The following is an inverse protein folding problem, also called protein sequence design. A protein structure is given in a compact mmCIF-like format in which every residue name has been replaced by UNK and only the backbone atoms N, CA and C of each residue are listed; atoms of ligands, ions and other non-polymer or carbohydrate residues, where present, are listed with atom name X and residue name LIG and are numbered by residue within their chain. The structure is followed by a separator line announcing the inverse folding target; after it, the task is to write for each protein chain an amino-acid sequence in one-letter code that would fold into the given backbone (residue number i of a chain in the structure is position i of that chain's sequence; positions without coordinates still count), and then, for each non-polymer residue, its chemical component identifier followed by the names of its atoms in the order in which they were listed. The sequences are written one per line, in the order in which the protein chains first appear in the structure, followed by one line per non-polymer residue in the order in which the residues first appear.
data_IF_353453206293
#
_entry.id   IF_353453206293
#
_cell.length_a   1.000
_cell.length_b   1.000
_cell.length_c   1.000
_cell.angle_alpha   90.00
_cell.angle_beta   90.00
_cell.angle_gamma   90.00
#
_symmetry.space_group_name_H-M   'P 1'
#
loop_
_entity.id
_entity.type
_entity.pdbx_description
1 polymer ?
#
# COMPACT_ATOMS: atom_id res chain seq x y z
N UNK A 1 -29.13 9.53 -8.24
CA UNK A 1 -29.94 9.59 -9.31
C UNK A 1 -30.51 10.75 -9.85
N UNK A 2 -31.68 10.73 -9.35
CA UNK A 2 -32.50 12.19 -9.53
C UNK A 2 -31.46 13.52 -9.85
N UNK A 3 -30.78 13.76 -8.46
CA UNK A 3 -29.87 14.83 -8.53
C UNK A 3 -28.90 14.81 -9.26
N UNK A 4 -28.67 13.78 -10.29
CA UNK A 4 -27.80 14.20 -11.02
C UNK A 4 -29.05 13.91 -12.69
N UNK A 5 -29.88 14.65 -12.67
CA UNK A 5 -30.61 14.25 -14.18
C UNK A 5 -31.10 12.79 -14.56
N UNK A 6 -30.71 12.19 -13.84
CA UNK A 6 -31.02 11.01 -14.53
C UNK A 6 -32.21 9.66 -14.40
N UNK A 7 -32.88 9.53 -15.24
CA UNK A 7 -33.77 8.72 -15.29
C UNK A 7 -33.78 7.06 -15.23
N UNK A 8 -32.75 7.06 -14.16
CA UNK A 8 -32.28 5.36 -13.71
C UNK A 8 -33.08 5.00 -12.54
N UNK A 9 -33.30 3.59 -12.69
CA UNK A 9 -34.10 3.02 -11.52
C UNK A 9 -32.97 2.91 -10.54
N UNK A 10 -32.99 3.09 -9.15
CA UNK A 10 -31.92 2.59 -8.28
C UNK A 10 -31.69 1.31 -8.06
N UNK A 11 -30.69 0.10 -8.21
CA UNK A 11 -30.44 -1.29 -8.18
C UNK A 11 -31.29 -1.57 -6.91
N UNK A 12 -31.66 -2.73 -6.36
CA UNK A 12 -32.03 -2.60 -4.69
C UNK A 12 -30.92 -3.33 -3.91
N UNK A 13 -30.67 -3.30 -3.06
CA UNK A 13 -29.50 -4.09 -1.98
C UNK A 13 -28.90 -5.51 -2.65
N UNK A 14 -29.81 -6.23 -2.88
CA UNK A 14 -28.80 -7.62 -3.39
C UNK A 14 -28.54 -7.51 -4.52
N UNK A 15 -29.12 -6.18 -5.39
CA UNK A 15 -28.41 -6.18 -6.80
C UNK A 15 -26.88 -5.74 -6.85
N UNK A 16 -26.92 -4.84 -5.92
CA UNK A 16 -25.53 -4.25 -5.51
C UNK A 16 -24.59 -5.50 -4.54
N UNK A 17 -25.32 -6.13 -3.84
CA UNK A 17 -24.71 -7.50 -3.05
C UNK A 17 -23.62 -8.27 -4.02
N UNK A 18 -24.37 -8.94 -5.23
CA UNK A 18 -24.02 -9.79 -6.21
C UNK A 18 -23.49 -9.21 -6.94
N UNK A 19 -23.62 -7.76 -7.55
CA UNK A 19 -22.25 -7.17 -8.18
C UNK A 19 -21.01 -6.94 -7.38
N UNK A 20 -21.09 -6.41 -5.90
CA UNK A 20 -19.95 -6.15 -5.32
C UNK A 20 -18.79 -7.33 -5.21
N UNK A 21 -19.54 -8.57 -5.89
CA UNK A 21 -19.07 -9.96 -5.43
C UNK A 21 -18.01 -10.07 -6.52
N UNK A 22 -18.28 -9.59 -7.71
CA UNK A 22 -17.95 -10.26 -9.05
C UNK A 22 -17.74 -9.18 -10.24
N UNK A 23 -17.85 -7.85 -9.51
CA UNK A 23 -17.36 -6.76 -10.23
C UNK A 23 -15.55 -6.43 -10.17
N UNK A 24 -15.09 -6.43 -11.71
CA UNK A 24 -13.71 -5.98 -11.20
C UNK A 24 -13.55 -4.86 -11.96
N UNK A 25 -12.99 -3.91 -10.86
CA UNK A 25 -12.39 -2.32 -10.91
C UNK A 25 -11.17 -1.92 -11.29
N UNK A 26 -10.80 -2.19 -12.38
CA UNK A 26 -9.89 -1.24 -12.72
C UNK A 26 -9.34 0.34 -12.10
N UNK A 27 -8.40 0.29 -11.65
CA UNK A 27 -7.45 1.07 -10.92
C UNK A 27 -6.89 2.06 -11.99
N UNK A 28 -7.45 3.21 -12.53
CA UNK A 28 -6.77 4.37 -13.23
C UNK A 28 -6.15 5.30 -12.72
N UNK A 29 -5.02 5.30 -13.23
CA UNK A 29 -3.77 6.63 -13.24
C UNK A 29 -2.97 6.49 -14.07
N UNK A 30 -2.83 8.31 -13.39
CA UNK A 30 -1.46 8.76 -14.17
C UNK A 30 -0.18 7.77 -14.37
N UNK A 31 0.11 7.66 -15.26
CA UNK A 31 1.65 7.28 -15.54
C UNK A 31 2.85 8.63 -14.78
N UNK A 32 4.01 8.21 -14.44
CA UNK A 32 5.05 9.65 -14.52
C UNK A 32 5.47 9.81 -15.25
N UNK A 33 5.60 10.89 -15.64
CA UNK A 33 6.92 11.52 -16.78
C UNK A 33 8.11 11.65 -16.57
N UNK A 34 8.59 11.48 -15.76
CA UNK A 34 9.83 11.26 -14.70
C UNK A 34 10.44 10.04 -14.36
N UNK A 35 9.80 9.02 -14.84
CA UNK A 35 10.04 7.62 -13.60
C UNK A 35 9.36 7.73 -12.24
N UNK A 36 8.67 6.50 -11.71
CA UNK A 36 8.01 6.15 -10.55
C UNK A 36 8.97 6.26 -9.38
N UNK A 37 8.46 7.22 -8.49
CA UNK A 37 9.33 7.18 -7.34
C UNK A 37 7.70 6.16 -6.18
N UNK A 38 7.51 5.12 -6.37
CA UNK A 38 7.26 4.69 -5.79
C UNK A 38 7.09 4.74 -3.92
N UNK A 39 6.42 5.00 -3.19
CA UNK A 39 5.99 5.07 -1.89
C UNK A 39 5.34 4.01 -0.90
N UNK A 40 5.63 2.84 -0.61
CA UNK A 40 5.04 1.67 0.01
C UNK A 40 4.28 2.10 1.32
N UNK A 41 3.29 1.64 2.00
CA UNK A 41 3.27 1.23 3.45
C UNK A 41 2.27 0.28 3.78
N UNK A 42 1.76 -0.22 5.07
CA UNK A 42 0.67 -1.13 5.21
C UNK A 42 -0.10 -0.10 6.32
N UNK A 43 -1.62 -0.41 6.57
CA UNK A 43 -1.82 0.32 7.75
C UNK A 43 -3.43 -1.02 7.94
N UNK A 44 -3.83 -1.51 9.37
CA UNK A 44 -4.65 -1.74 9.55
C UNK A 44 -6.03 -1.69 9.53
N UNK A 45 -7.03 -2.30 8.93
CA UNK A 45 -8.67 -2.07 8.98
C UNK A 45 -9.87 -3.00 9.92
N UNK A 46 -10.50 -2.20 10.19
CA UNK A 46 -11.41 -3.32 10.93
C UNK A 46 -12.44 -3.78 9.60
N UNK A 47 -13.06 -4.46 10.02
CA UNK A 47 -14.21 -4.94 9.14
C UNK A 47 -15.55 -5.60 9.95
N UNK A 48 -16.26 -5.58 9.40
CA UNK A 48 -17.68 -5.85 10.05
C UNK A 48 -17.80 -7.35 10.12
N UNK A 49 -17.83 -7.81 11.47
CA UNK A 49 -18.23 -9.09 12.20
C UNK A 49 -16.42 -9.73 13.01
N UNK A 50 -15.79 -8.50 13.25
CA UNK A 50 -14.46 -8.67 13.82
C UNK A 50 -14.52 -9.69 14.93
N UNK A 51 -15.59 -10.41 15.41
CA UNK A 51 -15.84 -11.14 16.57
C UNK A 51 -15.40 -9.77 17.82
N UNK A 52 -15.95 -8.82 18.05
CA UNK A 52 -15.59 -7.79 19.54
C UNK A 52 -16.88 -8.46 20.18
N UNK A 53 -18.22 -9.05 19.26
CA UNK A 53 -19.12 -9.88 20.88
C UNK A 53 -18.36 -10.82 21.49
N UNK A 54 -18.15 -11.72 19.93
CA UNK A 54 -17.65 -13.13 20.91
C UNK A 54 -16.12 -12.93 22.11
N UNK A 55 -15.20 -12.10 21.29
CA UNK A 55 -14.48 -11.77 22.52
C UNK A 55 -14.83 -11.05 23.81
N UNK A 56 -15.88 -10.11 24.21
CA UNK A 56 -16.48 -10.25 25.30
C UNK A 56 -16.87 -11.22 26.14
N UNK A 57 -17.70 -11.94 25.20
CA UNK A 57 -18.50 -12.99 25.91
C UNK A 57 -17.16 -14.32 26.15
N UNK A 58 -16.79 -14.41 25.62
CA UNK A 58 -16.18 -16.17 25.65
C UNK A 58 -14.76 -16.08 25.97
N UNK A 59 -14.44 -14.93 26.33
CA UNK A 59 -12.67 -14.57 26.87
C UNK A 59 -11.35 -14.04 26.04
N UNK A 60 -10.43 -13.70 26.74
CA UNK A 60 -9.19 -13.39 25.54
C UNK A 60 -9.09 -13.49 24.70
N UNK A 61 -8.53 -14.88 24.85
CA UNK A 61 -7.61 -15.66 23.59
C UNK A 61 -8.46 -15.78 22.00
N UNK A 62 -9.59 -15.08 22.25
CA UNK A 62 -10.33 -14.87 20.86
C UNK A 62 -9.35 -13.26 20.56
N UNK A 63 -8.10 -13.61 20.06
CA UNK A 63 -7.80 -12.35 19.27
C UNK A 63 -8.75 -11.33 17.94
N UNK A 64 -8.62 -10.18 18.28
CA UNK A 64 -9.47 -9.32 17.38
C UNK A 64 -8.54 -9.68 16.20
N UNK A 65 -9.35 -9.77 14.96
CA UNK A 65 -9.61 -10.16 13.43
C UNK A 65 -9.43 -8.74 13.05
N UNK A 66 -8.19 -8.24 11.89
CA UNK A 66 -8.49 -7.31 11.21
C UNK A 66 -7.68 -7.32 9.97
N UNK A 67 -8.08 -6.58 8.74
CA UNK A 67 -7.15 -6.99 7.93
C UNK A 67 -6.36 -5.92 7.59
N UNK A 68 -4.95 -6.12 6.77
CA UNK A 68 -4.01 -5.46 6.29
C UNK A 68 -4.20 -4.54 5.03
N UNK A 69 -4.25 -3.28 4.64
CA UNK A 69 -4.05 -3.00 3.47
C UNK A 69 -3.28 -2.44 3.00
N UNK A 70 -2.63 -2.87 2.33
CA UNK A 70 -0.80 -2.43 1.66
C UNK A 70 -1.30 -1.47 0.14
N UNK A 71 -0.66 -0.34 0.11
CA UNK A 71 -0.50 0.57 -1.15
C UNK A 71 0.17 0.84 -1.14
N UNK A 72 0.58 1.05 -3.00
CA UNK A 72 1.51 1.82 -3.37
C UNK A 72 1.56 3.52 -4.31
N UNK A 73 1.50 4.16 -3.44
CA UNK A 73 1.80 5.29 -4.18
C UNK A 73 2.61 5.82 -5.01
N UNK A 74 2.32 6.93 -5.70
CA UNK A 74 3.57 7.84 -6.58
C UNK A 74 3.25 8.73 -6.30
N UNK A 75 5.14 9.45 -5.72
CA UNK A 75 5.21 10.61 -4.74
C UNK A 75 5.20 11.78 -5.18
N UNK A 76 4.60 11.81 -6.74
CA UNK A 76 4.44 12.90 -7.76
C UNK A 76 3.05 13.19 -7.95
N UNK A 77 2.68 12.56 -7.91
CA UNK A 77 0.93 12.75 -8.65
C UNK A 77 -0.06 12.13 -7.15
N UNK A 78 0.58 11.32 -6.35
CA UNK A 78 -0.04 11.25 -4.80
C UNK A 78 -1.21 9.72 -5.37
N UNK A 79 -1.56 9.67 -6.62
CA UNK A 79 -2.25 8.51 -7.07
C UNK A 79 -2.02 7.50 -6.65
N UNK A 80 -3.04 6.53 -5.80
CA UNK A 80 -2.58 4.75 -5.63
C UNK A 80 -2.15 3.91 -7.23
N UNK A 81 -1.07 3.02 -7.23
CA UNK A 81 -0.47 2.94 -8.24
C UNK A 81 -0.64 1.00 -7.81
N UNK A 82 -0.54 0.56 -6.81
CA UNK A 82 -0.54 -0.31 -6.23
C UNK A 82 -1.58 -0.66 -5.27
N UNK A 83 -2.47 -1.63 -4.84
CA UNK A 83 -3.40 -1.95 -3.88
C UNK A 83 -3.42 -3.32 -3.68
N UNK A 84 -3.32 -3.88 -1.92
CA UNK A 84 -3.56 -4.88 -1.91
C UNK A 84 -4.12 -5.05 -0.02
N UNK A 85 -4.94 -6.26 -0.53
CA UNK A 85 -5.70 -6.63 0.88
C UNK A 85 -4.98 -8.08 1.29
N UNK A 86 -4.79 -8.24 2.65
CA UNK A 86 -4.30 -9.35 2.84
C UNK A 86 -5.35 -9.51 4.91
N UNK A 87 -5.11 -10.88 4.67
CA UNK A 87 -5.02 -11.26 6.43
C UNK A 87 -4.16 -10.65 7.40
N UNK A 88 -4.48 -10.45 8.20
CA UNK A 88 -3.22 -9.81 9.42
C UNK A 88 -2.15 -10.68 9.56
N UNK A 89 -1.99 -11.74 9.40
CA UNK A 89 -0.88 -13.17 9.29
C UNK A 89 -0.04 -12.98 8.47
N UNK A 90 -0.41 -11.93 7.66
CA UNK A 90 0.86 -11.39 6.22
C UNK A 90 1.41 -10.60 6.64
N UNK A 91 3.18 -10.61 6.56
CA UNK A 91 3.73 -9.82 7.19
C UNK A 91 4.14 -8.84 5.83
N UNK A 92 4.34 -7.03 5.70
CA UNK A 92 4.29 -6.50 4.80
C UNK A 92 5.62 -6.76 3.85
N UNK A 93 7.03 -7.20 4.47
CA UNK A 93 7.60 -7.52 3.30
C UNK A 93 7.86 -8.68 2.36
N UNK A 94 6.53 -9.09 2.69
CA UNK A 94 5.73 -10.51 2.27
C UNK A 94 5.24 -10.42 0.67
N UNK A 95 4.48 -9.06 1.26
CA UNK A 95 3.58 -8.61 -0.28
C UNK A 95 4.26 -7.54 -1.24
N UNK A 96 5.35 -6.89 -0.57
CA UNK A 96 6.54 -5.96 -2.17
C UNK A 96 5.88 -6.61 -3.01
N UNK A 97 6.83 -7.87 -3.37
CA UNK A 97 6.61 -8.06 -4.67
C UNK A 97 5.50 -8.01 -5.49
N UNK A 98 3.97 -8.28 -4.62
CA UNK A 98 2.71 -8.20 -5.86
C UNK A 98 2.70 -7.21 -5.94
N UNK A 99 2.88 -6.00 -5.31
CA UNK A 99 2.83 -4.95 -5.16
C UNK A 99 3.81 -4.51 -6.85
N UNK A 100 5.01 -4.44 -6.21
CA UNK A 100 5.64 -4.18 -7.73
C UNK A 100 5.07 -4.99 -9.03
N UNK A 101 4.62 -6.02 -8.72
CA UNK A 101 3.83 -6.86 -10.26
C UNK A 101 3.10 -5.74 -10.64
N UNK A 102 2.22 -5.07 -10.06
CA UNK A 102 0.91 -4.41 -10.44
C UNK A 102 1.96 -3.29 -11.37
N UNK A 103 2.54 -2.51 -11.17
CA UNK A 103 2.96 -2.25 -11.83
C UNK A 103 3.40 -2.18 -13.38
N UNK A 104 3.04 -1.90 -14.23
CA UNK A 104 3.67 -2.28 -15.91
C UNK A 104 5.03 -2.62 -15.98
N UNK A 105 5.42 -3.32 -16.62
CA UNK A 105 6.79 -3.43 -17.04
C UNK A 105 7.48 -2.68 -18.10
N UNK A 106 6.72 -2.11 -18.58
CA UNK A 106 7.40 -0.66 -19.39
C UNK A 106 7.40 0.76 -18.50
N UNK A 107 7.09 0.58 -17.44
CA UNK A 107 6.88 1.31 -16.94
C UNK A 107 7.98 2.12 -15.82
N UNK A 108 8.88 2.48 -15.94
CA UNK A 108 10.39 2.72 -15.20
C UNK A 108 9.84 3.21 -13.72
N UNK A 109 10.58 2.54 -12.54
CA UNK A 109 10.55 2.89 -11.49
C UNK A 109 11.68 2.82 -11.27
N UNK A 110 12.01 4.57 -10.55
CA UNK A 110 13.30 4.80 -10.23
C UNK A 110 13.91 4.69 -8.91
N UNK A 111 12.49 4.58 -7.76
CA UNK A 111 12.86 4.22 -6.66
C UNK A 111 11.77 3.62 -5.49
N UNK A 112 11.90 2.97 -4.35
CA UNK A 112 10.98 2.09 -3.86
C UNK A 112 10.92 3.05 -2.36
N UNK A 113 10.27 3.46 -1.57
CA UNK A 113 10.61 4.00 -0.27
C UNK A 113 9.35 2.96 0.83
N UNK A 114 10.07 2.13 1.90
CA UNK A 114 9.33 1.83 2.70
C UNK A 114 10.08 1.85 4.21
N UNK A 115 9.26 1.40 4.63
CA UNK A 115 9.82 1.21 6.21
C UNK A 115 10.83 0.06 6.40
N UNK A 116 11.40 0.50 7.45
CA UNK A 116 12.76 -0.69 8.16
C UNK A 116 11.76 -2.35 8.11
N UNK A 117 10.14 -2.53 8.23
CA UNK A 117 9.96 -3.69 8.13
C UNK A 117 10.55 -4.38 6.82
N UNK A 118 10.31 -3.57 5.29
CA UNK A 118 10.55 -3.87 4.45
C UNK A 118 12.13 -4.28 4.09
N UNK A 119 13.40 -4.28 5.19
CA UNK A 119 15.04 -4.25 5.18
C UNK A 119 15.04 -6.11 5.14
N UNK A 120 14.65 -6.96 4.12
CA UNK A 120 14.90 -7.96 3.91
C UNK A 120 15.35 -7.98 2.33
N UNK A 121 16.41 -9.31 2.15
CA UNK A 121 17.17 -9.70 0.77
C UNK A 121 15.72 -9.85 -0.09
N UNK A 122 14.63 -10.53 0.39
CA UNK A 122 13.77 -10.76 -0.73
C UNK A 122 12.91 -8.96 -1.62
N UNK A 123 12.93 -8.13 -0.58
CA UNK A 123 12.40 -7.13 -1.00
C UNK A 123 13.54 -6.42 -1.41
N UNK A 124 14.87 -6.65 -1.59
CA UNK A 124 15.80 -5.65 -2.28
C UNK A 124 15.86 -6.28 -3.15
N UNK A 125 15.57 -7.15 -3.68
CA UNK A 125 15.90 -8.43 -4.66
C UNK A 125 14.83 -7.98 -5.38
N UNK A 126 13.66 -7.93 -5.09
CA UNK A 126 12.56 -7.54 -6.15
C UNK A 126 12.74 -5.89 -6.47
N UNK A 127 13.03 -5.31 -5.82
CA UNK A 127 13.67 -4.02 -6.51
C UNK A 127 14.20 -3.51 -6.95
N UNK A 128 15.29 -4.53 -7.10
CA UNK A 128 16.68 -4.38 -7.59
C UNK A 128 16.17 -5.06 -9.28
N UNK A 129 15.54 -6.28 -9.45
CA UNK A 129 15.01 -6.99 -10.11
C UNK A 129 13.94 -5.83 -11.21
N UNK A 130 13.51 -4.51 -10.52
CA UNK A 130 13.07 -3.63 -11.55
C UNK A 130 14.29 -2.66 -11.94
N UNK A 131 15.26 -2.80 -11.40
CA UNK A 131 16.40 -1.68 -11.73
C UNK A 131 16.19 -0.28 -10.86
N UNK A 132 15.24 -0.42 -9.62
CA UNK A 132 14.76 0.74 -8.71
C UNK A 132 15.78 1.16 -7.61
N UNK A 133 16.01 1.95 -6.91
CA UNK A 133 16.74 2.26 -5.82
C UNK A 133 15.99 2.31 -4.62
N UNK A 134 16.62 1.17 -3.98
CA UNK A 134 15.72 1.07 -2.37
C UNK A 134 16.40 1.91 -1.30
N UNK A 135 15.32 2.81 -0.87
CA UNK A 135 15.33 4.00 -0.20
C UNK A 135 14.13 2.92 1.28
N UNK A 136 15.05 2.28 2.00
CA UNK A 136 14.88 1.85 3.33
C UNK A 136 15.59 1.80 4.41
N UNK A 137 15.11 2.20 5.97
CA UNK A 137 16.11 2.66 6.49
C UNK A 137 16.46 1.36 7.38
N UNK A 138 17.94 0.94 7.40
CA UNK A 138 18.34 -0.44 7.93
C UNK A 138 17.51 -0.74 9.52
N UNK A 139 17.31 -1.85 9.97
CA UNK A 139 16.63 -2.19 11.21
C UNK A 139 18.15 -1.83 12.60
N UNK A 140 17.16 -1.16 12.88
CA UNK A 140 18.06 -0.89 14.28
C UNK A 140 19.43 -1.66 14.79
N UNK A 141 19.58 -3.14 15.00
CA UNK A 141 20.46 -4.08 15.06
C UNK A 141 20.66 -4.81 13.66
N UNK A 142 21.03 -3.79 13.09
CA UNK A 142 20.83 -5.13 11.30
C UNK A 142 22.51 -4.91 11.22
N UNK A 143 22.78 -6.03 10.47
CA UNK A 143 24.49 -6.72 10.47
C UNK A 143 24.49 -6.48 9.05
N UNK A 144 25.82 -6.53 8.00
CA UNK A 144 26.18 -6.59 7.33
C UNK A 144 25.57 -7.92 6.46
N UNK A 145 25.27 -8.19 5.19
CA UNK A 145 24.61 -9.36 4.62
C UNK A 145 26.31 -9.61 4.13
N UNK A 146 26.28 -11.60 3.89
CA UNK A 146 27.58 -12.12 3.42
C UNK A 146 27.36 -12.37 2.29
N UNK A 147 26.28 -12.02 1.45
CA UNK A 147 26.30 -12.91 0.08
C UNK A 147 26.72 -11.21 -0.79
N UNK A 148 27.04 -11.81 -2.00
CA UNK A 148 27.82 -10.70 -2.79
C UNK A 148 26.71 -10.21 -4.44
N UNK A 149 25.75 -10.49 -3.83
CA UNK A 149 24.76 -9.70 -4.98
C UNK A 149 24.56 -8.54 -4.18
N UNK A 150 24.04 -7.82 -6.19
CA UNK A 150 24.17 -6.15 -6.25
C UNK A 150 23.20 -5.42 -5.16
N UNK A 151 22.09 -6.08 -4.57
CA UNK A 151 21.11 -5.29 -3.60
C UNK A 151 21.52 -5.68 -2.01
N UNK A 152 22.88 -6.86 -2.58
CA UNK A 152 23.27 -6.78 -0.73
C UNK A 152 24.29 -6.31 -0.34
N UNK A 153 24.95 -5.69 -1.68
CA UNK A 153 26.32 -4.81 -1.06
C UNK A 153 26.14 -3.58 -1.03
N UNK A 154 24.83 -2.94 -2.29
CA UNK A 154 24.18 -1.89 -1.46
C UNK A 154 23.70 -1.43 -0.47
N UNK A 155 22.74 -2.66 0.22
CA UNK A 155 22.43 -2.51 1.27
C UNK A 155 23.63 -2.53 2.55
N UNK A 156 24.55 -3.12 2.56
CA UNK A 156 26.11 -3.40 3.38
C UNK A 156 26.50 -1.83 2.55
N UNK A 157 26.24 -1.05 2.02
CA UNK A 157 26.78 0.53 1.96
C UNK A 157 26.32 1.22 2.22
N UNK A 158 24.64 1.09 2.19
CA UNK A 158 23.73 2.23 3.33
C UNK A 158 24.07 2.08 4.42
N UNK A 159 24.45 0.72 5.35
CA UNK A 159 24.62 0.37 6.91
C UNK A 159 25.84 1.12 7.09
N UNK A 160 26.43 0.79 6.09
CA UNK A 160 27.81 1.49 6.69
C UNK A 160 27.44 3.54 6.78
N UNK A 161 27.05 3.91 5.16
CA UNK A 161 27.05 5.57 5.86
C UNK A 161 25.47 5.04 6.65
N UNK A 162 24.79 5.19 7.09
CA UNK A 162 24.06 5.35 8.08
C UNK A 162 24.95 5.16 9.58
N UNK A 163 25.60 4.12 9.66
CA UNK A 163 26.47 4.21 10.88
C UNK A 163 27.45 5.53 10.83
N UNK A 164 28.30 6.09 10.06
CA UNK A 164 29.55 6.87 9.79
C UNK A 164 28.31 8.09 10.07
N UNK A 165 27.22 8.18 9.15
CA UNK A 165 26.72 9.99 8.99
C UNK A 165 25.86 10.31 10.04
N UNK A 166 25.03 8.61 10.23
CA UNK A 166 23.96 8.93 11.76
C UNK A 166 22.06 8.92 10.36
N UNK A 167 21.54 8.50 11.18
CA UNK A 167 20.00 7.91 10.23
C UNK A 167 19.44 9.17 10.29
N UNK A 168 19.54 10.65 10.91
CA UNK A 168 18.90 11.70 10.74
C UNK A 168 19.31 12.28 9.35
N UNK A 169 20.81 12.15 8.97
CA UNK A 169 21.11 12.87 7.62
C UNK A 169 20.85 11.92 6.11
N UNK A 170 20.81 10.40 6.86
CA UNK A 170 20.33 9.79 5.64
C UNK A 170 19.04 10.09 4.79
N UNK A 171 18.41 10.26 6.10
CA UNK A 171 16.94 10.48 6.02
C UNK A 171 16.21 11.85 5.12
N UNK A 172 17.46 12.79 5.62
CA UNK A 172 17.59 13.84 4.63
C UNK A 172 18.09 13.66 3.11
N UNK A 173 18.91 13.39 3.04
CA UNK A 173 19.69 13.15 1.40
C UNK A 173 18.71 12.12 0.76
N UNK A 174 18.56 10.94 1.52
CA UNK A 174 17.64 10.03 0.67
C UNK A 174 16.21 10.16 0.50
N UNK A 175 15.56 11.16 0.56
CA UNK A 175 14.52 12.24 0.67
C UNK A 175 13.61 11.22 1.11
N UNK A 176 13.88 10.60 2.13
CA UNK A 176 12.81 9.67 3.09
C UNK A 176 11.94 10.06 3.48
N UNK A 177 11.67 11.26 3.75
CA UNK A 177 10.58 11.97 4.48
C UNK A 177 9.38 12.03 3.50
N UNK A 178 9.42 11.57 1.85
CA UNK A 178 8.38 11.77 0.70
C UNK A 178 7.48 10.59 1.69
N UNK A 179 7.62 9.56 2.25
CA UNK A 179 7.01 8.30 2.91
C UNK A 179 6.09 8.68 3.63
N UNK A 180 6.24 9.74 4.41
CA UNK A 180 5.13 10.25 5.51
C UNK A 180 3.73 10.89 4.33
N UNK A 181 4.02 10.91 3.16
CA UNK A 181 2.66 10.81 1.72
C UNK A 181 1.96 10.04 2.08
N UNK A 182 2.20 8.65 1.70
CA UNK A 182 1.39 7.14 2.14
C UNK A 182 0.80 6.98 3.36
N UNK A 183 0.98 7.69 4.25
CA UNK A 183 0.09 7.86 5.38
C UNK A 183 -0.84 8.66 5.09
N UNK A 184 -0.84 9.77 4.69
CA UNK A 184 -1.90 10.79 4.51
C UNK A 184 -2.57 9.73 3.33
N UNK A 185 -2.24 9.34 2.80
CA UNK A 185 -3.69 8.87 1.70
C UNK A 185 -4.06 7.66 2.52
N UNK A 186 -3.39 6.64 3.09
CA UNK A 186 -4.35 5.78 3.88
C UNK A 186 -5.22 6.61 4.77
N UNK A 187 -4.82 7.84 5.51
CA UNK A 187 -6.10 8.33 6.09
C UNK A 187 -7.28 8.43 5.22
N UNK A 188 -6.93 9.02 3.69
CA UNK A 188 -7.91 9.61 2.96
C UNK A 188 -8.53 8.38 2.56
N UNK A 189 -8.01 7.00 2.32
CA UNK A 189 -8.89 6.08 2.40
C UNK A 189 -9.56 5.51 3.38
N UNK A 190 -9.05 5.66 5.07
CA UNK A 190 -9.96 5.26 5.92
C UNK A 190 -11.33 6.65 6.05
N UNK A 191 -10.95 8.08 5.81
CA UNK A 191 -12.09 9.09 5.40
C UNK A 191 -13.28 8.29 4.88
N UNK A 192 -13.28 7.48 3.50
CA UNK A 192 -14.07 6.82 3.02
C UNK A 192 -15.27 5.71 3.78
N UNK A 193 -14.36 5.49 4.36
CA UNK A 193 -14.93 4.34 5.85
C UNK A 193 -13.65 3.82 6.76
N UNK A 194 -13.93 3.53 7.92
CA UNK A 194 -13.26 3.55 8.92
C UNK A 194 -13.05 2.09 9.33
N UNK A 195 -13.91 1.61 8.72
CA UNK A 195 -14.32 -0.15 8.37
C UNK A 195 -14.53 -0.94 7.39
N UNK A 196 -14.47 -2.26 6.96
CA UNK A 196 -14.68 -2.73 5.34
C UNK A 196 -16.43 -3.49 6.21
N UNK A 197 -17.58 -2.98 5.30
CA UNK A 197 -18.48 -3.73 5.76
C UNK A 197 -18.95 -4.72 5.27
N UNK A 198 -18.21 -5.13 3.81
CA UNK A 198 -18.42 -6.71 3.22
C UNK A 198 -18.11 -7.72 4.46
N UNK A 199 -18.81 -8.92 4.33
CA UNK A 199 -18.69 -9.94 5.08
C UNK A 199 -17.19 -10.73 4.30
N UNK A 200 -17.29 -11.04 3.29
CA UNK A 200 -16.61 -12.20 2.68
C UNK A 200 -15.18 -11.70 2.29
N UNK A 201 -14.04 -11.97 1.78
CA UNK A 201 -12.99 -11.77 1.61
C UNK A 201 -12.81 -10.81 0.00
N UNK A 202 -13.63 -11.48 -0.74
CA UNK A 202 -13.63 -10.95 -2.17
C UNK A 202 -14.13 -9.90 -2.26
N UNK A 203 -15.42 -9.33 -1.35
CA UNK A 203 -15.99 -8.34 -1.64
C UNK A 203 -15.32 -7.38 -0.92
N UNK A 204 -14.50 -7.88 0.08
CA UNK A 204 -13.80 -6.95 1.23
C UNK A 204 -12.55 -6.34 -0.22
N UNK A 205 -12.11 -7.08 -0.89
CA UNK A 205 -11.44 -6.62 -2.13
C UNK A 205 -12.17 -5.84 -2.79
N UNK A 206 -13.26 -6.04 -3.47
CA UNK A 206 -13.65 -4.94 -4.43
C UNK A 206 -14.34 -3.69 -3.40
N UNK A 207 -14.79 -3.59 -2.04
CA UNK A 207 -14.66 -2.68 -1.47
C UNK A 207 -13.23 -1.93 -1.45
N UNK A 208 -12.57 -2.15 -1.44
CA UNK A 208 -11.20 -1.71 -1.00
C UNK A 208 -10.32 -0.65 -2.68
N UNK A 209 -10.90 -1.87 -3.85
CA UNK A 209 -10.61 -1.43 -5.06
C UNK A 209 -11.52 0.12 -5.54
N UNK A 210 -12.77 -0.18 -5.00
CA UNK A 210 -14.03 0.89 -5.25
C UNK A 210 -13.39 2.18 -4.26
N UNK A 211 -12.98 2.32 -3.28
CA UNK A 211 -12.58 3.58 -2.68
C UNK A 211 -10.86 4.32 -3.37
N UNK A 212 -10.16 2.98 -3.86
CA UNK A 212 -9.36 3.64 -4.39
C UNK A 212 -9.42 4.28 -5.46
N UNK A 213 -10.38 3.64 -6.56
CA UNK A 213 -10.52 4.64 -7.83
C UNK A 213 -11.32 5.07 -7.55
N UNK A 214 -12.26 5.73 -6.73
CA UNK A 214 -12.58 7.13 -5.99
C UNK A 214 -11.68 7.83 -5.68
N UNK A 215 -10.74 7.61 -4.67
CA UNK A 215 -9.17 8.78 -4.39
C UNK A 215 -8.67 8.76 -5.35
N UNK A 216 -8.26 8.16 -6.59
CA UNK A 216 -7.66 8.40 -7.56
C UNK A 216 -8.33 9.45 -8.43
N UNK A 217 -9.70 8.97 -8.47
CA UNK A 217 -10.23 10.59 -9.34
C UNK A 217 -10.17 11.80 -8.45
N UNK A 218 -10.82 11.76 -7.24
CA UNK A 218 -10.46 12.93 -6.78
C UNK A 218 -8.78 13.77 -6.60
N UNK A 219 -7.96 13.09 -6.39
CA UNK A 219 -6.47 13.70 -6.63
C UNK A 219 -6.30 13.85 -8.15
N UNK A 220 -7.15 12.95 -9.54
CA UNK A 220 -6.87 13.66 -10.52
C UNK A 220 -7.58 15.13 -10.95
N UNK A 221 -8.89 15.25 -10.18
CA UNK A 221 -9.76 16.17 -10.28
C UNK A 221 -9.31 17.67 -9.68
N UNK A 222 -8.28 17.30 -8.24
CA UNK A 222 -7.44 18.28 -7.39
C UNK A 222 -6.24 18.75 -7.81
N UNK A 223 -5.55 18.05 -9.20
CA UNK A 223 -4.57 18.41 -9.44
C UNK A 223 -4.21 18.91 -10.95
N UNK A 224 -5.58 19.82 -11.27
CA UNK A 224 -5.95 20.50 -12.16
C UNK A 224 -6.17 22.25 -11.93
N UNK A 225 -5.38 22.30 -10.64
CA UNK A 225 -5.10 23.63 -10.53
C UNK A 225 -4.04 24.05 -10.93
#
# INVERSE_FOLDING_TARGET
IKLCGLDWTAPDYTTLCRRQKHIDIAISYQKSSNGLHLLVDSTGLKFLGEGEWKRKKHQPEYRRQWRKLHIGIDAETLQIRAVQLTTNNISDSQVLGDLLGQIPLDERVDSVYTDGAYDTKCCRRVISDRQAYAVIPPRKNAKPWKDTKVHSQERNELLKTVKRLGRALWKKWSGYHRRSLVETKMHCIKLLGDKLYSRNFDSQVNEIHARVAVLNKFTELGSRH
#
